data_IF_990460428046
#
_entry.id   IF_990460428046
#
_cell.length_a   1.000
_cell.length_b   1.000
_cell.length_c   1.000
_cell.angle_alpha   90.00
_cell.angle_beta   90.00
_cell.angle_gamma   90.00
#
_symmetry.space_group_name_H-M   'P 1'
#
loop_
_entity.id
_entity.type
_entity.pdbx_description
1 polymer ?
#
# COMPACT_ATOMS: atom_id res chain seq x y z
N UNK A 1 21.09 7.14 45.76
CA UNK A 1 21.71 7.16 44.70
C UNK A 1 20.13 6.91 43.47
N UNK A 2 19.79 7.94 42.98
CA UNK A 2 18.51 8.19 42.40
C UNK A 2 18.32 6.89 40.97
N UNK A 3 16.99 6.35 40.87
CA UNK A 3 16.99 5.63 40.03
C UNK A 3 17.39 5.77 38.75
N UNK A 4 17.56 7.15 38.24
CA UNK A 4 18.04 7.48 37.02
C UNK A 4 19.58 7.26 37.11
N UNK A 5 20.25 7.35 37.87
CA UNK A 5 21.91 7.16 37.92
C UNK A 5 22.03 5.81 37.62
N UNK A 6 21.13 4.79 38.44
CA UNK A 6 21.42 3.69 38.06
C UNK A 6 21.16 2.59 36.56
N UNK A 7 20.11 3.40 36.15
CA UNK A 7 19.46 3.37 34.60
C UNK A 7 20.56 3.68 33.64
N UNK A 8 21.31 5.00 33.63
CA UNK A 8 22.34 5.52 33.09
C UNK A 8 23.77 4.51 33.14
N UNK A 9 24.27 3.79 34.40
CA UNK A 9 25.10 3.30 34.70
C UNK A 9 24.88 1.56 34.57
N UNK A 10 23.61 1.62 33.60
CA UNK A 10 23.62 -0.19 33.18
C UNK A 10 23.73 0.14 31.64
N UNK A 11 22.96 1.37 30.77
CA UNK A 11 23.09 1.84 29.32
C UNK A 11 24.69 1.84 29.42
N UNK A 12 25.84 2.79 29.60
CA UNK A 12 27.22 2.74 29.38
C UNK A 12 27.89 1.57 30.06
N UNK A 13 27.44 0.73 30.89
CA UNK A 13 28.08 -0.49 31.10
C UNK A 13 27.79 -1.79 29.78
N UNK A 14 26.76 -1.62 29.64
CA UNK A 14 26.52 -2.18 28.25
C UNK A 14 26.73 -2.09 27.09
N UNK A 15 26.70 -0.96 27.04
CA UNK A 15 27.50 -0.02 25.94
C UNK A 15 29.09 -0.46 26.04
N UNK A 16 29.88 -0.01 26.68
CA UNK A 16 31.18 -0.77 27.14
C UNK A 16 30.95 -2.11 26.45
N UNK A 17 30.94 -2.83 27.22
CA UNK A 17 30.66 -4.28 26.68
C UNK A 17 30.55 -4.60 25.09
N UNK A 18 29.82 -3.79 25.00
CA UNK A 18 29.61 -3.53 23.31
C UNK A 18 30.87 -3.57 22.50
N UNK A 19 31.25 -2.23 23.05
CA UNK A 19 32.64 -1.68 22.59
C UNK A 19 33.73 -2.45 22.08
N UNK A 20 33.88 -3.38 24.05
CA UNK A 20 35.43 -4.15 23.64
C UNK A 20 35.07 -5.56 22.82
N UNK A 21 33.61 -6.01 22.74
CA UNK A 21 33.51 -7.06 21.89
C UNK A 21 33.90 -6.63 20.38
N UNK A 22 33.41 -5.74 19.76
CA UNK A 22 33.77 -5.15 18.55
C UNK A 22 35.11 -4.63 18.25
N UNK A 23 35.95 -4.41 19.10
CA UNK A 23 37.30 -4.16 19.42
C UNK A 23 38.19 -5.43 19.20
N UNK A 24 37.36 -6.74 20.10
CA UNK A 24 37.95 -7.75 19.66
C UNK A 24 37.93 -8.24 18.32
N UNK A 25 36.39 -8.17 17.77
CA UNK A 25 36.25 -8.67 16.19
C UNK A 25 37.52 -8.04 15.17
N UNK A 26 37.38 -6.64 15.23
CA UNK A 26 38.35 -5.99 14.81
C UNK A 26 40.33 -6.34 14.63
N UNK A 27 40.40 -7.04 15.99
CA UNK A 27 41.79 -7.59 15.72
C UNK A 27 41.79 -9.42 15.46
N UNK A 28 40.81 -9.63 15.52
CA UNK A 28 40.90 -11.34 15.13
C UNK A 28 40.46 -11.44 14.06
N UNK A 29 39.58 -10.50 12.88
CA UNK A 29 39.21 -10.29 11.76
C UNK A 29 39.57 -9.40 11.09
N UNK A 30 40.96 -9.24 10.40
CA UNK A 30 41.57 -8.46 9.97
C UNK A 30 41.01 -7.80 8.35
N UNK A 31 40.03 -8.72 7.94
CA UNK A 31 39.76 -9.04 6.06
C UNK A 31 38.41 -8.97 6.37
N UNK A 32 37.92 -9.03 7.27
CA UNK A 32 36.15 -8.48 7.46
C UNK A 32 35.31 -9.57 7.22
N UNK A 33 35.70 -11.13 7.01
CA UNK A 33 34.73 -12.06 6.27
C UNK A 33 33.45 -12.62 7.00
N UNK A 34 34.51 -12.74 8.59
CA UNK A 34 33.08 -12.98 10.02
C UNK A 34 32.23 -11.76 9.88
N UNK A 35 32.52 -11.02 9.68
CA UNK A 35 31.14 -9.28 9.94
C UNK A 35 30.75 -9.48 8.75
N UNK A 36 31.14 -10.18 7.27
CA UNK A 36 30.07 -10.41 6.18
C UNK A 36 29.28 -11.57 6.31
N UNK A 37 29.72 -12.63 7.21
CA UNK A 37 28.85 -14.00 7.18
C UNK A 37 28.04 -13.88 8.44
N UNK A 38 28.22 -13.02 9.54
CA UNK A 38 27.54 -12.78 10.33
C UNK A 38 26.27 -11.80 9.68
N UNK A 39 26.61 -11.04 8.86
CA UNK A 39 25.49 -10.01 8.37
C UNK A 39 24.50 -10.78 7.47
N UNK A 40 24.97 -11.95 6.70
CA UNK A 40 24.50 -12.39 5.61
C UNK A 40 23.37 -13.61 6.74
N UNK A 41 23.93 -13.85 7.64
CA UNK A 41 22.69 -15.06 9.02
C UNK A 41 22.04 -14.26 9.26
N UNK A 42 22.44 -12.92 9.96
CA UNK A 42 21.00 -12.27 10.02
C UNK A 42 20.04 -11.87 9.64
N UNK A 43 20.43 -11.33 7.98
CA UNK A 43 19.59 -11.32 7.05
C UNK A 43 18.62 -12.49 6.56
N UNK A 44 18.80 -13.82 6.69
CA UNK A 44 18.19 -14.24 6.36
C UNK A 44 17.61 -15.01 7.67
N UNK A 45 17.48 -15.17 8.69
CA UNK A 45 17.05 -14.97 10.18
C UNK A 45 15.63 -14.03 10.30
N UNK A 46 15.92 -12.48 10.03
CA UNK A 46 15.59 -11.54 9.46
C UNK A 46 14.13 -12.03 8.68
N UNK A 47 14.55 -12.10 7.79
CA UNK A 47 13.48 -12.70 6.93
C UNK A 47 12.25 -13.80 7.40
N UNK A 48 12.88 -14.91 8.04
CA UNK A 48 12.18 -15.81 8.64
C UNK A 48 11.16 -15.26 9.81
N UNK A 49 11.61 -14.30 10.72
CA UNK A 49 11.58 -13.66 11.84
C UNK A 49 9.95 -13.01 11.65
N UNK A 50 10.47 -12.18 10.37
CA UNK A 50 9.43 -11.12 9.46
C UNK A 50 7.85 -12.09 9.00
N UNK A 51 8.54 -12.78 8.57
CA UNK A 51 7.59 -13.72 8.08
C UNK A 51 6.57 -14.68 9.23
N UNK A 52 6.98 -14.91 10.43
CA UNK A 52 6.27 -15.11 11.84
C UNK A 52 5.61 -14.08 11.84
N UNK A 53 5.94 -12.72 12.30
CA UNK A 53 4.87 -11.55 12.65
C UNK A 53 3.84 -11.56 11.34
N UNK A 54 4.21 -10.95 10.48
CA UNK A 54 3.18 -10.97 9.02
C UNK A 54 1.95 -12.10 9.18
N UNK A 55 2.65 -13.58 9.79
CA UNK A 55 1.57 -14.68 9.83
C UNK A 55 0.74 -13.86 10.95
N UNK A 56 0.88 -13.78 12.42
CA UNK A 56 0.28 -13.35 13.10
C UNK A 56 -0.76 -12.18 13.06
N UNK A 57 0.04 -11.12 11.99
CA UNK A 57 -1.33 -9.85 11.71
C UNK A 57 -2.08 -10.27 10.99
N UNK A 58 -1.47 -11.72 9.69
CA UNK A 58 -2.66 -11.79 8.81
C UNK A 58 -3.85 -12.62 9.55
N UNK A 59 -3.28 -13.60 10.17
CA UNK A 59 -4.56 -14.48 11.50
C UNK A 59 -5.38 -13.62 12.08
N UNK A 60 -4.35 -12.18 12.62
CA UNK A 60 -5.75 -11.24 13.53
C UNK A 60 -6.58 -10.37 12.61
N UNK A 61 -6.04 -10.08 11.11
CA UNK A 61 -6.23 -9.91 10.18
C UNK A 61 -7.65 -10.14 9.91
N UNK A 62 -7.93 -11.92 9.62
CA UNK A 62 -8.94 -12.26 8.82
C UNK A 62 -9.48 -12.51 10.59
N UNK A 63 -9.38 -13.05 11.60
CA UNK A 63 -10.13 -12.69 13.01
C UNK A 63 -11.02 -11.45 12.82
N UNK A 64 -10.31 -10.95 12.77
CA UNK A 64 -11.56 -9.27 13.09
C UNK A 64 -11.77 -9.25 12.18
N UNK A 65 -11.82 -9.00 10.67
CA UNK A 65 -12.94 -9.37 8.91
C UNK A 65 -13.88 -10.68 9.66
N UNK A 66 -14.02 -11.34 9.97
CA UNK A 66 -14.60 -12.30 9.94
C UNK A 66 -16.07 -12.10 11.49
N UNK A 67 -15.22 -11.54 12.62
CA UNK A 67 -16.34 -10.33 13.66
C UNK A 67 -16.82 -9.83 12.80
N UNK A 68 -16.33 -9.29 11.98
CA UNK A 68 -17.23 -7.59 11.26
C UNK A 68 -18.12 -7.83 10.53
N UNK A 69 -17.95 -9.37 9.54
CA UNK A 69 -19.42 -9.44 8.46
C UNK A 69 -20.00 -10.77 9.20
N UNK A 70 -19.16 -11.44 10.35
CA UNK A 70 -21.07 -11.99 11.22
C UNK A 70 -21.47 -10.65 11.85
N UNK A 71 -21.20 -9.31 12.04
CA UNK A 71 -22.18 -8.37 13.07
C UNK A 71 -23.01 -7.97 12.19
N UNK A 72 -22.49 -7.39 11.35
CA UNK A 72 -23.37 -6.69 9.97
C UNK A 72 -24.00 -7.71 9.81
N UNK A 73 -24.10 -8.74 8.94
CA UNK A 73 -25.29 -9.46 8.34
C UNK A 73 -26.24 -10.09 9.14
N UNK A 74 -25.88 -10.50 10.64
CA UNK A 74 -27.04 -10.70 11.44
C UNK A 74 -27.46 -12.35 11.00
N UNK A 75 -26.84 -12.77 11.24
CA UNK A 75 -26.83 -14.91 10.67
C UNK A 75 -26.49 -15.25 11.90
N UNK A 76 -27.53 -15.62 12.86
CA UNK A 76 -27.39 -16.80 13.86
C UNK A 76 -27.77 -18.07 12.98
N UNK A 77 -27.05 -18.62 12.43
CA UNK A 77 -26.82 -19.77 12.09
C UNK A 77 -25.26 -20.09 11.47
N UNK A 78 -24.01 -20.72 12.98
CA UNK A 78 -22.92 -21.44 12.34
C UNK A 78 -23.16 -22.17 10.96
N UNK A 79 -23.67 -22.77 10.14
CA UNK A 79 -23.68 -23.52 9.35
C UNK A 79 -24.14 -22.87 7.87
N UNK A 80 -24.06 -21.64 7.99
CA UNK A 80 -23.97 -20.76 6.87
C UNK A 80 -23.24 -20.01 6.50
N UNK A 81 -22.04 -19.97 7.36
CA UNK A 81 -20.61 -19.03 7.13
C UNK A 81 -19.88 -19.75 6.15
N UNK A 82 -20.36 -21.15 6.01
CA UNK A 82 -19.47 -22.61 5.25
C UNK A 82 -20.61 -23.13 4.47
N UNK A 83 -21.38 -22.53 3.55
CA UNK A 83 -22.11 -22.91 2.31
C UNK A 83 -21.03 -22.72 1.51
N UNK A 84 -21.57 -23.12 0.35
CA UNK A 84 -20.65 -22.94 -0.88
C UNK A 84 -20.73 -21.37 -1.47
N UNK A 85 -20.71 -20.89 -0.72
CA UNK A 85 -20.68 -19.23 -1.06
C UNK A 85 -19.62 -18.75 -0.82
N UNK A 86 -18.43 -19.67 -1.71
CA UNK A 86 -17.26 -19.38 -2.49
C UNK A 86 -17.13 -18.03 -2.68
N UNK A 87 -15.92 -16.88 -2.47
CA UNK A 87 -15.90 -15.66 -3.37
C UNK A 87 -16.49 -16.13 -4.77
N UNK A 88 -15.91 -16.92 -5.14
CA UNK A 88 -16.28 -17.25 -6.75
C UNK A 88 -17.26 -17.31 -7.28
N UNK A 89 -18.61 -17.23 -6.18
CA UNK A 89 -19.78 -17.26 -6.23
C UNK A 89 -20.69 -16.13 -6.50
N UNK A 90 -19.95 -15.20 -5.45
CA UNK A 90 -20.19 -13.91 -5.07
C UNK A 90 -19.64 -13.10 -6.75
N UNK A 91 -18.38 -13.74 -6.42
CA UNK A 91 -18.02 -12.89 -8.05
C UNK A 91 -18.61 -12.96 -9.37
N UNK A 92 -18.83 -14.61 -9.63
CA UNK A 92 -19.85 -14.45 -10.74
C UNK A 92 -21.41 -14.12 -10.67
N UNK A 93 -22.08 -13.66 -9.60
CA UNK A 93 -23.01 -13.00 -9.49
C UNK A 93 -23.12 -11.55 -9.98
N UNK A 94 -21.68 -11.01 -9.36
CA UNK A 94 -21.45 -10.06 -9.47
C UNK A 94 -21.28 -9.16 -10.82
N UNK A 95 -20.42 -10.55 -11.70
CA UNK A 95 -20.07 -10.48 -13.23
C UNK A 95 -21.26 -10.59 -13.86
N UNK A 96 -22.11 -11.03 -13.27
CA UNK A 96 -23.75 -11.60 -14.28
C UNK A 96 -24.24 -10.02 -14.16
N UNK A 97 -24.45 -9.60 -13.01
CA UNK A 97 -25.02 -8.08 -12.71
C UNK A 97 -24.44 -7.23 -13.67
N UNK A 98 -23.10 -6.92 -13.33
CA UNK A 98 -22.09 -6.15 -14.35
C UNK A 98 -22.49 -5.94 -15.64
N UNK A 99 -22.30 -7.23 -15.67
CA UNK A 99 -23.09 -7.69 -17.40
C UNK A 99 -24.18 -6.54 -17.93
N UNK A 100 -25.12 -7.36 -17.29
CA UNK A 100 -26.37 -6.82 -17.01
C UNK A 100 -26.91 -4.62 -17.18
N UNK A 101 -26.16 -4.86 -16.03
CA UNK A 101 -26.24 -2.88 -15.99
C UNK A 101 -25.52 -2.27 -17.50
N UNK A 102 -24.51 -2.87 -17.89
CA UNK A 102 -23.41 -2.38 -18.94
C UNK A 102 -24.70 -2.49 -20.44
N UNK A 103 -25.31 -3.30 -20.39
CA UNK A 103 -26.62 -3.05 -21.49
C UNK A 103 -27.64 -2.37 -21.54
N UNK A 104 -27.46 -1.19 -20.47
CA UNK A 104 -28.56 -0.89 -19.81
C UNK A 104 -27.88 1.12 -20.23
N UNK A 105 -26.38 0.89 -21.22
CA UNK A 105 -26.24 2.08 -21.96
C UNK A 105 -27.39 2.70 -22.61
N UNK A 106 -28.19 4.03 -21.92
CA UNK A 106 -28.79 5.12 -22.35
C UNK A 106 -28.74 5.17 -23.70
N UNK A 107 -30.00 4.77 -24.50
CA UNK A 107 -29.77 5.06 -26.11
C UNK A 107 -29.64 6.76 -26.15
N UNK A 108 -28.88 6.91 -26.87
CA UNK A 108 -29.05 8.59 -26.79
C UNK A 108 -29.45 8.91 -28.06
N UNK A 109 -31.30 9.78 -27.57
CA UNK A 109 -31.54 10.36 -28.70
C UNK A 109 -30.69 11.38 -29.83
N UNK A 110 -30.01 10.86 -30.70
CA UNK A 110 -29.27 12.42 -31.41
C UNK A 110 -30.34 13.44 -32.01
N UNK A 111 -30.57 14.00 -31.39
CA UNK A 111 -31.25 15.51 -31.49
C UNK A 111 -30.29 16.27 -30.61
N UNK A 112 -29.61 16.72 -31.78
CA UNK A 112 -28.61 17.77 -31.27
C UNK A 112 -29.56 19.14 -31.22
N UNK A 113 -29.62 19.77 -30.80
CA UNK A 113 -30.65 21.45 -30.45
C UNK A 113 -29.56 22.08 -30.49
N UNK A 114 -28.60 22.81 -31.29
CA UNK A 114 -27.66 23.70 -31.46
C UNK A 114 -28.60 24.92 -31.73
N UNK A 115 -28.65 26.03 -30.19
CA UNK A 115 -29.18 27.02 -30.30
C UNK A 115 -27.10 27.98 -30.89
N UNK A 116 -27.46 28.74 -32.22
CA UNK A 116 -26.54 29.48 -32.64
C UNK A 116 -26.18 30.71 -31.38
N UNK A 117 -25.63 30.87 -30.34
CA UNK A 117 -24.91 31.61 -29.91
C UNK A 117 -24.21 32.35 -30.46
N UNK A 118 -24.61 33.68 -30.27
CA UNK A 118 -23.70 34.80 -31.08
C UNK A 118 -22.53 34.79 -30.19
N UNK A 119 -21.35 34.24 -30.94
CA UNK A 119 -19.95 34.22 -30.26
C UNK A 119 -19.67 35.54 -29.45
N UNK A 120 -19.49 36.00 -28.42
CA UNK A 120 -18.69 37.18 -27.52
C UNK A 120 -17.58 36.57 -27.57
N UNK A 121 -17.02 37.12 -28.06
CA UNK A 121 -15.77 37.64 -27.76
C UNK A 121 -14.67 36.96 -26.82
N UNK A 122 -14.06 35.83 -26.64
CA UNK A 122 -12.85 35.63 -25.39
C UNK A 122 -11.41 35.64 -25.81
N UNK A 123 -11.12 36.52 -25.12
CA UNK A 123 -9.56 36.92 -24.99
C UNK A 123 -8.77 36.04 -24.91
N UNK A 124 -9.02 34.28 -24.38
CA UNK A 124 -8.46 33.31 -23.93
C UNK A 124 -8.34 32.58 -24.98
N UNK A 125 -8.79 32.49 -25.80
CA UNK A 125 -8.67 31.69 -27.10
C UNK A 125 -8.78 32.51 -28.55
N UNK A 126 -8.02 33.70 -28.32
CA UNK A 126 -8.10 34.35 -29.63
C UNK A 126 -6.45 34.17 -30.54
N UNK A 127 -6.77 33.50 -31.52
CA UNK A 127 -5.61 33.02 -32.57
C UNK A 127 -4.85 34.51 -33.20
N UNK A 128 -5.42 35.92 -32.95
CA UNK A 128 -4.91 36.96 -33.13
C UNK A 128 -3.54 37.30 -32.00
N UNK A 129 -3.29 37.06 -30.89
CA UNK A 129 -2.22 36.89 -30.58
C UNK A 129 -1.11 35.59 -30.38
N UNK A 130 -1.53 34.65 -31.26
CA UNK A 130 -0.60 33.33 -31.39
C UNK A 130 0.32 32.99 -33.02
N UNK A 131 -0.33 33.93 -34.00
CA UNK A 131 -0.41 34.33 -35.40
C UNK A 131 1.27 35.09 -35.55
N UNK A 132 2.40 34.61 -35.78
CA UNK A 132 3.74 35.50 -35.84
C UNK A 132 3.39 35.67 -36.96
N UNK A 133 4.42 37.37 -37.39
CA UNK A 133 3.95 38.05 -38.14
C UNK A 133 5.26 37.26 -39.52
N UNK A 134 4.55 37.06 -40.74
CA UNK A 134 5.73 35.95 -41.66
C UNK A 134 6.55 37.14 -42.20
N UNK A 135 7.74 36.73 -42.60
CA UNK A 135 9.03 37.89 -42.66
C UNK A 135 8.64 38.63 -44.09
N UNK A 136 9.29 39.77 -44.35
CA UNK A 136 9.35 40.37 -45.27
C UNK A 136 10.12 40.60 -46.04
N UNK A 137 9.91 39.91 -47.47
CA UNK A 137 10.86 39.54 -48.57
C UNK A 137 11.82 40.70 -48.59
N UNK A 138 12.41 41.79 -49.01
CA UNK A 138 13.05 42.89 -49.36
C UNK A 138 13.07 42.61 -50.76
#
# INVERSE_FOLDING_TARGET
MNKINKGILIISLLAGSIGANAQNLRTNDSKGIGMAIAAMIIIFVSLIFFYFVFRIIANISIQLSNKNTMKVKGITDKNQATGPESGDVLAAISMALHEYQDNVHDVEDMVLTINKVKRNYSPWSSKIYTLTETPRKR
#
